data_IF_677718311561
#
_entry.id   IF_677718311561
#
_cell.length_a   1.000
_cell.length_b   1.000
_cell.length_c   1.000
_cell.angle_alpha   90.00
_cell.angle_beta   90.00
_cell.angle_gamma   90.00
#
_symmetry.space_group_name_H-M   'P 1'
#
loop_
_entity.id
_entity.type
_entity.pdbx_description
1 polymer ?
#
# COMPACT_ATOMS: atom_id res chain seq x y z
N UNK A 1 35.92 -23.79 5.14
CA UNK A 1 35.81 -22.17 5.04
C UNK A 1 34.16 -22.03 5.25
N UNK A 2 33.84 -21.64 6.52
CA UNK A 2 32.46 -21.75 7.66
C UNK A 2 32.56 -21.11 8.48
N UNK A 3 34.38 -20.75 9.44
CA UNK A 3 34.18 -20.76 10.18
C UNK A 3 35.13 -19.01 10.61
N UNK A 4 34.90 -18.27 9.52
CA UNK A 4 35.83 -17.26 9.61
C UNK A 4 34.59 -16.01 9.98
N UNK A 5 33.30 -15.88 9.81
CA UNK A 5 32.62 -15.07 10.35
C UNK A 5 32.29 -14.78 11.19
N UNK A 6 32.25 -16.10 12.58
CA UNK A 6 31.56 -15.95 13.89
C UNK A 6 32.09 -14.30 14.62
N UNK A 7 33.44 -13.90 14.39
CA UNK A 7 33.66 -12.96 15.27
C UNK A 7 33.32 -11.52 14.59
N UNK A 8 32.85 -11.18 13.50
CA UNK A 8 32.41 -10.10 12.81
C UNK A 8 30.64 -9.89 13.38
N UNK A 9 30.25 -10.68 13.76
CA UNK A 9 28.34 -11.14 14.03
C UNK A 9 28.65 -10.29 15.14
N UNK A 10 29.55 -10.89 16.10
CA UNK A 10 29.51 -10.01 17.53
C UNK A 10 29.67 -8.17 17.85
N UNK A 11 30.19 -7.68 16.78
CA UNK A 11 29.93 -6.90 17.14
C UNK A 11 29.23 -5.59 15.94
N UNK A 12 28.22 -6.35 15.76
CA UNK A 12 27.18 -6.18 14.50
C UNK A 12 25.99 -5.57 15.48
N UNK A 13 25.75 -3.96 15.24
CA UNK A 13 24.00 -3.64 15.93
C UNK A 13 23.34 -4.75 15.42
N UNK A 14 22.08 -5.51 16.79
CA UNK A 14 20.83 -6.10 16.47
C UNK A 14 20.70 -5.67 15.39
N UNK A 15 19.41 -5.95 14.73
CA UNK A 15 18.33 -5.83 14.06
C UNK A 15 17.62 -4.57 14.79
N UNK A 16 17.39 -5.30 16.01
CA UNK A 16 16.06 -4.67 16.44
C UNK A 16 16.16 -3.17 16.79
N UNK A 17 17.80 -2.82 17.10
CA UNK A 17 18.14 -1.49 17.26
C UNK A 17 17.61 -0.44 16.37
N UNK A 18 17.55 -1.12 14.87
CA UNK A 18 16.86 -0.58 14.02
C UNK A 18 15.19 -0.30 14.20
N UNK A 19 14.46 -1.12 14.61
CA UNK A 19 12.85 -1.32 14.58
C UNK A 19 12.31 -0.33 15.91
N UNK A 20 11.59 0.56 14.96
CA UNK A 20 11.07 1.39 16.20
C UNK A 20 9.67 1.21 17.15
N UNK A 21 9.36 0.12 17.13
CA UNK A 21 8.09 -0.71 17.57
C UNK A 21 8.50 -1.46 18.98
N UNK A 22 7.46 -0.72 19.75
CA UNK A 22 7.40 -1.83 21.14
C UNK A 22 6.42 -2.42 21.46
N UNK A 23 5.17 -2.28 21.12
CA UNK A 23 3.99 -3.89 21.10
C UNK A 23 2.74 -3.06 20.65
N UNK A 24 2.12 -4.08 20.20
CA UNK A 24 0.77 -3.63 19.73
C UNK A 24 -0.56 -3.07 20.79
N UNK A 25 -0.67 -2.16 20.58
CA UNK A 25 -1.82 -1.84 21.65
C UNK A 25 -3.41 -2.36 21.12
N UNK A 26 -3.43 -2.55 20.27
CA UNK A 26 -4.17 -3.25 19.81
C UNK A 26 -3.64 -4.13 18.19
N UNK A 27 -5.17 -4.88 17.73
CA UNK A 27 -4.79 -5.21 16.32
C UNK A 27 -4.32 -4.65 15.39
N UNK A 28 -4.56 -2.96 15.25
CA UNK A 28 -4.27 -1.85 14.46
C UNK A 28 -3.24 -1.01 14.69
N UNK A 29 -2.74 -1.05 16.03
CA UNK A 29 -2.45 0.18 16.52
C UNK A 29 -1.16 -0.62 17.17
N UNK A 30 -0.16 -0.12 16.92
CA UNK A 30 1.32 -0.31 17.65
C UNK A 30 1.88 1.10 18.44
N UNK A 31 2.34 0.92 19.51
CA UNK A 31 3.33 1.92 20.10
C UNK A 31 4.57 1.76 19.93
N UNK A 32 5.47 3.22 19.41
CA UNK A 32 6.88 3.18 19.39
C UNK A 32 7.68 3.25 20.36
N UNK A 33 8.50 2.98 20.38
CA UNK A 33 9.85 3.22 21.57
C UNK A 33 9.86 4.33 22.07
N UNK A 34 9.02 5.60 21.45
CA UNK A 34 9.23 6.99 22.17
C UNK A 34 8.12 7.31 22.43
N UNK A 35 7.03 6.53 22.52
CA UNK A 35 5.57 6.45 23.53
C UNK A 35 4.95 7.23 22.12
N UNK A 36 4.91 6.96 20.77
CA UNK A 36 3.88 7.49 19.96
C UNK A 36 3.28 6.12 19.41
N UNK A 37 2.06 6.36 18.72
CA UNK A 37 1.20 5.81 18.16
C UNK A 37 1.39 5.81 16.75
N UNK A 38 1.30 4.82 16.07
CA UNK A 38 1.32 4.60 14.60
C UNK A 38 0.27 3.43 14.41
N UNK A 39 -0.52 3.63 13.25
CA UNK A 39 -1.67 3.21 12.74
C UNK A 39 -1.52 3.37 11.19
N UNK A 40 -1.35 1.86 10.47
CA UNK A 40 -1.86 2.47 8.81
C UNK A 40 -2.97 1.89 8.10
N UNK A 41 -3.58 2.60 7.68
CA UNK A 41 -5.28 2.15 6.79
C UNK A 41 -4.60 2.23 4.92
N UNK A 42 -4.99 0.96 4.68
CA UNK A 42 -4.76 0.68 2.71
C UNK A 42 -5.96 1.50 2.78
N UNK A 43 -6.17 2.84 2.04
CA UNK A 43 -6.82 3.64 1.21
C UNK A 43 -6.99 3.57 -0.37
N UNK A 44 -8.53 3.26 -0.85
CA UNK A 44 -8.44 3.02 -2.63
C UNK A 44 -8.62 4.51 -2.46
N UNK A 45 -8.64 4.63 -4.18
CA UNK A 45 -8.38 5.95 -4.78
C UNK A 45 -9.48 5.94 -5.27
N UNK A 46 -9.70 7.04 -5.75
CA UNK A 46 -10.60 7.36 -6.35
C UNK A 46 -10.08 7.68 -8.12
N UNK A 47 -10.57 7.30 -9.19
CA UNK A 47 -10.55 7.28 -10.43
C UNK A 47 -10.67 8.82 -10.83
N UNK A 48 -10.00 9.49 -11.34
CA UNK A 48 -10.12 11.10 -11.80
C UNK A 48 -10.85 11.36 -13.09
N UNK A 49 -10.79 10.49 -14.04
CA UNK A 49 -11.07 10.12 -15.46
C UNK A 49 -12.30 10.57 -16.21
N UNK A 50 -12.65 11.28 -16.45
CA UNK A 50 -14.24 11.66 -17.09
C UNK A 50 -14.82 12.59 -16.28
N UNK A 51 -14.57 12.77 -14.97
CA UNK A 51 -14.82 13.62 -14.03
C UNK A 51 -15.37 15.32 -14.64
N UNK A 52 -16.18 16.53 -14.14
CA UNK A 52 -16.18 17.64 -14.47
C UNK A 52 -14.94 18.17 -13.08
N UNK A 53 -14.35 19.20 -13.73
CA UNK A 53 -13.45 19.82 -12.99
C UNK A 53 -13.39 20.19 -11.47
N UNK A 54 -14.69 20.56 -11.38
CA UNK A 54 -15.79 21.15 -10.22
C UNK A 54 -15.43 19.60 -9.37
N UNK A 55 -16.03 18.54 -9.76
CA UNK A 55 -15.94 17.75 -9.07
C UNK A 55 -14.90 17.38 -8.74
N UNK A 56 -13.51 17.27 -8.89
CA UNK A 56 -12.37 17.56 -8.67
C UNK A 56 -11.99 18.53 -7.29
N UNK A 57 -12.07 19.53 -8.14
CA UNK A 57 -11.81 20.51 -6.98
C UNK A 57 -12.53 20.18 -5.45
N UNK A 58 -13.62 20.26 -5.80
CA UNK A 58 -14.70 19.21 -4.64
C UNK A 58 -13.93 18.41 -3.58
N UNK A 59 -13.75 17.58 -4.28
CA UNK A 59 -12.90 16.48 -3.97
C UNK A 59 -11.48 17.10 -2.96
N UNK A 60 -11.37 17.96 -3.37
CA UNK A 60 -10.01 18.24 -3.03
C UNK A 60 -10.01 19.08 -1.75
N UNK A 61 -10.94 20.08 -1.51
CA UNK A 61 -11.52 20.53 -0.72
C UNK A 61 -12.06 19.83 0.80
N UNK A 62 -12.59 18.35 0.21
CA UNK A 62 -13.16 17.60 0.96
C UNK A 62 -12.11 16.96 1.80
N UNK A 63 -10.81 16.72 1.34
CA UNK A 63 -10.11 16.14 1.38
C UNK A 63 -9.25 17.30 2.53
N UNK A 64 -9.42 17.98 2.31
CA UNK A 64 -8.36 19.39 3.01
C UNK A 64 -9.13 19.41 4.24
N UNK A 65 -10.58 19.59 4.24
CA UNK A 65 -11.40 19.39 5.24
C UNK A 65 -11.03 18.32 6.38
N UNK A 66 -10.67 17.25 6.34
CA UNK A 66 -10.53 16.41 6.69
C UNK A 66 -9.58 16.23 7.34
N UNK A 67 -8.29 16.51 6.70
CA UNK A 67 -7.02 16.42 7.35
C UNK A 67 -6.99 17.89 8.38
N UNK A 68 -7.51 18.88 7.95
CA UNK A 68 -7.42 20.19 9.08
C UNK A 68 -8.40 20.40 10.17
N UNK A 69 -9.64 19.04 10.29
CA UNK A 69 -10.23 18.16 11.25
C UNK A 69 -9.56 17.61 12.34
N UNK A 70 -8.30 17.63 11.99
CA UNK A 70 -7.34 16.62 12.92
C UNK A 70 -7.34 17.09 14.42
N UNK A 71 -7.32 16.98 15.42
CA UNK A 71 -6.26 17.20 16.65
C UNK A 71 -5.11 17.94 16.57
N UNK A 72 -4.56 18.51 17.32
CA UNK A 72 -2.69 18.98 17.02
C UNK A 72 -2.40 17.60 17.46
N UNK A 73 -0.95 17.35 17.43
CA UNK A 73 -0.07 16.37 17.85
C UNK A 73 -0.49 14.94 16.16
N UNK A 74 -1.08 14.96 15.47
CA UNK A 74 -1.14 14.18 14.53
C UNK A 74 -0.42 14.31 13.19
N UNK A 75 0.76 13.84 13.09
CA UNK A 75 1.05 13.15 11.62
C UNK A 75 0.80 12.52 10.80
N UNK A 76 0.98 12.87 9.31
CA UNK A 76 0.27 11.92 8.52
C UNK A 76 1.19 11.77 7.09
N UNK A 77 1.69 10.57 6.93
CA UNK A 77 2.54 9.99 5.89
C UNK A 77 1.67 8.97 4.62
N UNK A 78 2.06 9.38 3.71
CA UNK A 78 1.62 8.85 2.67
C UNK A 78 2.27 8.13 2.26
N UNK A 79 2.43 6.43 1.85
CA UNK A 79 3.18 5.55 1.07
C UNK A 79 2.13 4.94 0.01
N UNK A 80 2.78 5.28 -1.62
CA UNK A 80 2.24 3.99 -2.46
C UNK A 80 3.35 2.96 -2.75
N UNK A 81 2.92 2.10 -2.53
CA UNK A 81 3.09 0.79 -2.68
C UNK A 81 3.05 0.34 -4.42
N UNK A 82 3.72 -0.28 -5.21
CA UNK A 82 3.57 -0.39 -6.73
C UNK A 82 3.75 -1.91 -6.58
N UNK A 83 2.73 -2.73 -6.65
CA UNK A 83 3.00 -4.03 -6.93
C UNK A 83 2.39 -5.29 -8.51
N UNK A 84 3.28 -5.68 -8.73
CA UNK A 84 2.88 -6.53 -9.82
C UNK A 84 1.99 -7.82 -9.42
N UNK A 85 0.75 -7.69 -10.00
CA UNK A 85 -0.33 -8.59 -10.34
C UNK A 85 -0.48 -9.85 -11.24
N UNK A 86 -1.09 -10.66 -10.21
CA UNK A 86 -0.52 -11.92 -11.62
C UNK A 86 -2.35 -12.63 -11.65
N UNK A 87 -2.66 -12.18 -10.41
CA UNK A 87 -4.21 -12.61 -10.14
C UNK A 87 -5.04 -12.13 -11.58
N UNK A 88 -5.17 -12.98 -12.29
CA UNK A 88 -6.73 -12.48 -13.21
C UNK A 88 -8.05 -13.76 -12.69
N UNK A 89 -8.95 -12.50 -12.90
CA UNK A 89 -10.59 -13.43 -12.10
C UNK A 89 -11.26 -14.09 -13.46
N UNK A 90 -11.68 -15.31 -12.71
CA UNK A 90 -12.26 -16.19 -14.06
C UNK A 90 -13.68 -15.61 -14.40
N UNK A 91 -13.83 -15.44 -15.30
CA UNK A 91 -15.03 -15.21 -15.79
C UNK A 91 -15.30 -15.71 -17.21
N UNK A 92 -16.64 -15.96 -17.26
CA UNK A 92 -17.64 -16.18 -18.04
C UNK A 92 -18.61 -15.37 -19.00
N UNK A 93 -18.29 -15.46 -20.14
CA UNK A 93 -18.56 -14.57 -20.92
C UNK A 93 -19.96 -15.32 -22.22
N UNK A 94 -20.92 -14.88 -22.40
CA UNK A 94 -22.03 -15.27 -23.36
C UNK A 94 -21.19 -15.77 -24.70
N UNK A 95 -20.51 -14.39 -25.05
CA UNK A 95 -20.44 -14.28 -26.59
C UNK A 95 -19.15 -14.90 -26.99
N UNK A 96 -19.00 -15.10 -28.38
CA UNK A 96 -17.64 -15.76 -28.92
C UNK A 96 -16.41 -14.76 -28.84
N UNK A 97 -16.53 -13.81 -29.30
CA UNK A 97 -15.71 -12.62 -29.55
C UNK A 97 -15.09 -12.23 -27.81
N UNK A 98 -16.16 -12.16 -26.84
CA UNK A 98 -16.13 -11.98 -25.49
C UNK A 98 -14.94 -12.75 -24.65
N UNK A 99 -15.14 -13.81 -25.09
CA UNK A 99 -14.86 -15.18 -24.77
C UNK A 99 -12.92 -15.42 -25.71
N UNK A 100 -13.21 -14.99 -26.75
CA UNK A 100 -11.47 -14.76 -27.34
C UNK A 100 -10.63 -13.64 -26.83
N UNK A 101 -11.41 -12.69 -26.54
CA UNK A 101 -10.56 -11.63 -26.13
C UNK A 101 -10.13 -11.58 -24.47
N UNK A 102 -11.13 -12.32 -23.73
CA UNK A 102 -10.85 -12.90 -22.31
C UNK A 102 -9.47 -13.40 -22.17
N UNK A 103 -9.39 -14.47 -23.31
CA UNK A 103 -8.20 -15.56 -23.70
C UNK A 103 -6.71 -14.48 -23.70
N UNK A 104 -7.04 -13.86 -25.15
CA UNK A 104 -6.10 -13.19 -25.23
C UNK A 104 -5.42 -12.24 -24.18
N UNK A 105 -6.56 -11.80 -23.27
CA UNK A 105 -6.33 -10.67 -22.52
C UNK A 105 -5.53 -11.29 -21.54
N UNK A 106 -6.14 -12.51 -21.23
CA UNK A 106 -5.63 -13.20 -19.52
C UNK A 106 -3.49 -13.88 -20.07
N UNK A 107 -3.65 -14.17 -21.17
CA UNK A 107 -2.46 -14.14 -21.95
C UNK A 107 -1.00 -13.20 -21.60
N UNK A 108 -1.54 -11.96 -21.56
CA UNK A 108 -0.44 -10.76 -21.61
C UNK A 108 -0.37 -11.00 -19.88
N UNK A 109 -1.22 -11.24 -18.89
CA UNK A 109 -0.65 -11.05 -17.70
C UNK A 109 0.53 -12.49 -16.89
N UNK A 110 0.46 -13.20 -17.36
CA UNK A 110 1.61 -14.39 -17.90
C UNK A 110 2.73 -13.71 -18.40
N UNK A 111 2.76 -12.92 -19.41
CA UNK A 111 4.24 -12.84 -20.08
C UNK A 111 4.60 -11.02 -19.33
N UNK A 112 3.54 -10.33 -19.09
CA UNK A 112 4.08 -8.37 -18.41
C UNK A 112 2.79 -8.58 -17.39
N UNK A 113 2.89 -8.73 -16.48
CA UNK A 113 1.94 -8.80 -15.59
C UNK A 113 1.85 -7.49 -15.12
N UNK A 114 0.49 -6.83 -15.10
CA UNK A 114 0.36 -5.54 -14.52
C UNK A 114 0.78 -4.90 -13.21
N UNK A 115 0.80 -3.57 -13.26
CA UNK A 115 1.46 -3.27 -11.94
C UNK A 115 -0.30 -2.48 -11.45
N UNK A 116 -1.06 -2.91 -10.27
CA UNK A 116 -1.19 -2.07 -9.25
C UNK A 116 -0.84 -0.96 -8.56
N UNK A 117 -1.34 -0.10 -7.88
CA UNK A 117 -0.98 0.96 -6.87
C UNK A 117 -1.57 0.78 -5.73
N UNK A 118 -1.19 0.50 -4.72
CA UNK A 118 -1.81 0.44 -3.24
C UNK A 118 -1.28 1.46 -2.67
N UNK A 119 -2.40 2.73 -2.05
CA UNK A 119 -2.40 3.44 -1.18
C UNK A 119 -2.31 3.72 -0.27
N UNK A 120 -1.38 3.94 1.09
CA UNK A 120 -1.18 3.66 2.17
C UNK A 120 -1.27 5.02 3.05
N UNK A 121 -1.98 5.34 3.91
CA UNK A 121 -1.93 6.48 5.16
C UNK A 121 -1.49 6.13 6.53
N UNK A 122 -0.75 6.58 7.32
CA UNK A 122 0.10 6.60 8.45
C UNK A 122 -0.27 7.68 9.42
#
# INVERSE_FOLDING_TARGET
MKDSLAPVLRHERAVSDAVPFSHHVTSSIVATRRAEYVSVWRVDGRSFEGYPEEDKCRWIEELNNLVCGFPPGVGFWTHLVRRRVHEYPDSEYPDAFSRAHDVAYRRTFDTTPPMINELYLT
#
